data_IF_699752880336
#
_entry.id   IF_699752880336
#
_cell.length_a   1.000
_cell.length_b   1.000
_cell.length_c   1.000
_cell.angle_alpha   90.00
_cell.angle_beta   90.00
_cell.angle_gamma   90.00
#
_symmetry.space_group_name_H-M   'P 1'
#
loop_
_entity.id
_entity.type
_entity.pdbx_description
1 polymer ?
#
# COMPACT_ATOMS: atom_id res chain seq x y z
N UNK A 1 -12.79 -15.85 4.71
CA UNK A 1 -13.99 -16.72 3.99
C UNK A 1 -15.07 -15.91 3.69
N UNK A 2 -15.62 -15.99 2.55
CA UNK A 2 -17.36 -15.22 2.59
C UNK A 2 -18.03 -16.18 3.19
N UNK A 3 -18.91 -15.83 3.96
CA UNK A 3 -20.28 -16.73 4.98
C UNK A 3 -21.38 -16.04 4.14
N UNK A 4 -22.59 -17.10 4.20
CA UNK A 4 -23.84 -16.84 3.57
C UNK A 4 -24.29 -15.48 3.31
N UNK A 5 -23.96 -15.20 4.07
CA UNK A 5 -24.48 -13.66 4.09
C UNK A 5 -23.90 -12.52 3.26
N UNK A 6 -22.98 -12.94 2.57
CA UNK A 6 -21.82 -12.10 1.91
C UNK A 6 -21.37 -11.64 2.44
N UNK A 7 -20.85 -11.68 3.50
CA UNK A 7 -19.80 -10.87 4.78
C UNK A 7 -18.36 -11.43 4.58
N UNK A 8 -17.85 -10.49 4.22
CA UNK A 8 -16.00 -11.38 4.12
C UNK A 8 -15.72 -11.16 5.59
N UNK A 9 -15.66 -12.24 6.09
CA UNK A 9 -14.62 -12.75 7.28
C UNK A 9 -13.87 -12.42 7.23
N UNK A 10 -12.62 -12.09 7.93
CA UNK A 10 -11.24 -12.01 8.14
C UNK A 10 -10.89 -13.75 8.27
N UNK A 11 -10.35 -14.45 7.61
CA UNK A 11 -10.24 -15.73 7.88
C UNK A 11 -8.45 -16.22 8.55
N UNK A 12 -8.83 -16.68 9.86
CA UNK A 12 -7.13 -16.74 10.67
C UNK A 12 -6.10 -16.98 9.44
N UNK A 13 -4.94 -16.15 10.01
CA UNK A 13 -3.29 -16.34 9.72
C UNK A 13 -3.02 -17.80 10.33
N UNK A 14 -3.60 -18.75 9.23
CA UNK A 14 -3.27 -20.51 9.39
C UNK A 14 -1.69 -20.30 9.49
N UNK A 15 -0.67 -20.95 10.42
CA UNK A 15 0.49 -21.65 10.11
C UNK A 15 0.19 -23.36 8.80
N UNK A 16 1.34 -22.52 8.29
CA UNK A 16 1.53 -23.77 7.46
C UNK A 16 1.49 -25.43 7.90
N UNK A 17 1.31 -26.57 7.54
CA UNK A 17 1.03 -27.88 7.69
C UNK A 17 2.58 -28.20 8.19
N UNK A 18 3.48 -28.31 7.05
CA UNK A 18 4.77 -28.75 7.59
C UNK A 18 5.52 -27.69 7.44
N UNK A 19 5.47 -26.46 7.02
CA UNK A 19 6.24 -25.29 7.21
C UNK A 19 6.06 -24.33 8.49
N UNK A 20 5.62 -24.46 10.11
CA UNK A 20 5.60 -24.11 10.97
C UNK A 20 6.82 -22.33 11.28
N UNK A 21 7.56 -22.40 10.27
CA UNK A 21 9.08 -21.17 10.30
C UNK A 21 8.39 -19.96 9.71
N UNK A 22 7.44 -19.59 9.33
CA UNK A 22 6.97 -18.43 8.77
C UNK A 22 5.30 -18.26 8.81
N UNK A 23 4.21 -17.61 8.45
CA UNK A 23 3.44 -16.82 8.53
C UNK A 23 3.60 -16.27 7.21
N UNK A 24 2.05 -16.73 6.33
CA UNK A 24 1.59 -16.74 5.16
C UNK A 24 0.57 -16.17 5.34
N UNK A 25 0.57 -14.38 4.38
CA UNK A 25 -0.17 -13.34 4.29
C UNK A 25 -0.73 -13.58 2.51
N UNK A 26 -2.44 -14.25 2.70
CA UNK A 26 -2.74 -14.19 1.26
C UNK A 26 -2.75 -13.24 0.55
N UNK A 27 -2.56 -12.68 -0.04
CA UNK A 27 -2.66 -11.25 -1.03
C UNK A 27 -3.99 -11.44 -2.02
N UNK A 28 -3.77 -12.40 -3.11
CA UNK A 28 -4.31 -12.64 -4.25
C UNK A 28 -4.14 -14.07 -5.50
N UNK A 29 -5.36 -14.30 -5.16
CA UNK A 29 -5.31 -15.43 -6.30
C UNK A 29 -5.03 -15.47 -7.32
N UNK A 30 -3.86 -16.64 -7.98
CA UNK A 30 -3.03 -16.86 -9.10
C UNK A 30 -4.34 -17.21 -9.70
N UNK A 31 -4.78 -18.73 -9.53
CA UNK A 31 -5.40 -19.54 -9.69
C UNK A 31 -6.53 -20.32 -8.67
N UNK A 32 -6.77 -21.61 -9.17
CA UNK A 32 -7.67 -22.30 -7.81
C UNK A 32 -6.75 -22.84 -6.60
N UNK A 33 -5.65 -22.83 -7.11
CA UNK A 33 -4.94 -24.08 -5.78
C UNK A 33 -3.61 -23.12 -5.87
N UNK A 34 -3.48 -21.94 -6.68
CA UNK A 34 -1.90 -21.23 -6.36
C UNK A 34 -2.61 -19.45 -6.11
N UNK A 35 -1.17 -18.97 -5.06
CA UNK A 35 -1.96 -17.43 -4.49
C UNK A 35 -0.78 -16.88 -4.54
N UNK A 36 -0.25 -15.42 -4.63
CA UNK A 36 0.54 -14.76 -4.21
C UNK A 36 0.19 -14.33 -2.36
N UNK A 37 1.35 -14.11 -1.92
CA UNK A 37 1.45 -14.32 -0.64
C UNK A 37 2.74 -13.58 -0.24
N UNK A 38 2.56 -12.53 1.02
CA UNK A 38 3.52 -11.97 1.89
C UNK A 38 4.06 -13.44 3.19
N UNK A 39 5.58 -13.71 2.87
CA UNK A 39 6.04 -14.49 3.84
C UNK A 39 6.34 -13.52 5.28
N UNK A 40 6.09 -13.83 6.50
CA UNK A 40 6.35 -12.99 7.49
C UNK A 40 7.51 -14.30 8.18
N UNK A 41 8.58 -14.25 9.14
CA UNK A 41 9.28 -14.70 9.55
C UNK A 41 8.67 -15.01 10.93
N UNK A 42 8.67 -16.15 12.04
CA UNK A 42 7.71 -16.15 13.10
C UNK A 42 8.34 -14.86 14.12
N UNK A 43 9.73 -14.61 14.31
CA UNK A 43 10.32 -13.87 15.28
C UNK A 43 11.70 -12.89 14.41
N UNK A 44 11.43 -11.84 14.09
CA UNK A 44 12.32 -10.66 14.16
C UNK A 44 12.53 -10.84 15.53
N UNK A 45 13.97 -10.92 16.06
CA UNK A 45 14.15 -10.72 17.02
C UNK A 45 14.24 -8.42 17.08
N UNK A 46 12.97 -8.22 17.48
CA UNK A 46 12.98 -6.99 17.31
C UNK A 46 14.14 -6.03 18.96
N UNK A 47 15.47 -6.24 17.91
CA UNK A 47 17.15 -5.87 18.39
C UNK A 47 16.80 -4.34 18.07
N UNK A 48 17.78 -4.32 18.81
CA UNK A 48 18.09 -2.07 18.49
C UNK A 48 18.11 -1.99 16.87
N UNK A 49 19.05 -2.53 15.55
CA UNK A 49 18.24 -2.04 14.80
C UNK A 49 17.77 -2.45 14.34
N UNK A 50 16.00 -3.24 14.91
CA UNK A 50 15.06 -2.66 14.27
C UNK A 50 14.31 -1.01 14.54
N UNK A 51 14.82 -0.72 15.80
CA UNK A 51 14.42 0.55 16.27
C UNK A 51 14.65 1.80 15.77
N UNK A 52 16.10 1.22 14.99
CA UNK A 52 17.12 2.15 14.53
C UNK A 52 16.28 2.26 12.66
N UNK A 53 16.21 0.64 12.50
CA UNK A 53 15.76 0.58 10.39
C UNK A 53 14.81 1.76 9.96
N UNK A 54 14.44 2.60 9.73
CA UNK A 54 13.13 3.14 9.22
C UNK A 54 12.06 2.17 8.33
N UNK A 55 12.92 1.14 7.43
CA UNK A 55 12.33 0.23 6.44
C UNK A 55 12.97 -1.41 6.82
N UNK A 56 11.42 -1.94 6.96
CA UNK A 56 11.65 -3.53 6.52
C UNK A 56 11.01 -3.62 5.09
N UNK A 57 11.64 -5.05 4.89
CA UNK A 57 10.85 -5.78 3.68
C UNK A 57 10.01 -6.89 3.61
N UNK A 58 8.94 -7.17 2.63
CA UNK A 58 8.12 -8.15 3.00
C UNK A 58 8.54 -8.95 1.51
N UNK A 59 8.39 -9.88 1.65
CA UNK A 59 9.13 -11.32 0.47
C UNK A 59 7.65 -11.40 -0.15
N UNK A 60 7.34 -11.10 -1.25
CA UNK A 60 6.31 -11.75 -1.93
C UNK A 60 6.86 -13.33 -2.60
N UNK A 61 6.10 -14.17 -2.43
CA UNK A 61 6.13 -15.31 -2.80
C UNK A 61 4.90 -16.48 -3.32
N UNK A 62 4.97 -17.43 -4.17
CA UNK A 62 3.81 -18.28 -4.28
C UNK A 62 3.77 -18.97 -3.23
N UNK A 63 2.81 -19.23 -3.28
CA UNK A 63 2.02 -20.48 -2.15
C UNK A 63 1.22 -21.40 -2.79
N UNK A 64 0.94 -22.48 -2.35
CA UNK A 64 -0.35 -23.67 -2.90
C UNK A 64 -1.47 -22.95 -2.19
N UNK A 65 -2.67 -23.94 -1.89
CA UNK A 65 -3.64 -23.45 -1.49
C UNK A 65 -3.41 -24.28 0.22
N UNK A 66 -2.44 -25.26 0.61
CA UNK A 66 -1.92 -25.27 2.05
C UNK A 66 -1.34 -24.36 2.49
N UNK A 67 -0.80 -23.02 1.99
CA UNK A 67 0.09 -22.34 2.23
C UNK A 67 1.45 -22.83 2.02
N UNK A 68 1.82 -23.66 1.32
CA UNK A 68 3.07 -24.27 1.24
C UNK A 68 3.71 -23.36 0.17
N UNK A 69 5.01 -22.99 0.18
CA UNK A 69 5.55 -22.18 -0.69
C UNK A 69 5.94 -22.89 -2.05
N UNK A 70 5.38 -22.69 -2.52
CA UNK A 70 5.62 -23.26 -4.53
C UNK A 70 7.22 -22.95 -5.35
N UNK A 71 7.48 -21.54 -4.86
CA UNK A 71 8.37 -20.48 -5.67
C UNK A 71 8.80 -19.44 -4.30
N UNK A 72 10.20 -19.38 -4.05
CA UNK A 72 10.51 -18.39 -2.59
C UNK A 72 10.88 -17.31 -3.46
N UNK A 73 10.72 -15.97 -2.74
CA UNK A 73 11.22 -14.80 -2.64
C UNK A 73 10.95 -14.16 -4.18
N UNK A 74 9.82 -13.99 -4.65
CA UNK A 74 9.56 -13.05 -5.98
C UNK A 74 10.41 -11.75 -6.17
N UNK A 75 9.81 -11.23 -4.98
CA UNK A 75 10.42 -9.84 -4.64
C UNK A 75 10.15 -9.53 -3.19
N UNK A 76 11.21 -8.90 -2.99
CA UNK A 76 11.57 -7.71 -2.09
C UNK A 76 10.86 -6.31 -1.86
N UNK A 77 9.48 -6.26 -1.18
CA UNK A 77 9.02 -5.08 -1.15
C UNK A 77 9.57 -4.13 0.42
N UNK A 78 9.90 -2.93 0.08
CA UNK A 78 9.95 -2.35 1.08
C UNK A 78 9.19 -1.40 1.82
N UNK A 79 8.84 -1.46 3.03
CA UNK A 79 7.77 -1.14 4.05
C UNK A 79 8.11 -0.82 4.99
N UNK A 80 7.47 0.61 5.25
CA UNK A 80 8.12 1.70 6.60
C UNK A 80 7.66 1.02 7.74
N UNK A 81 8.44 1.07 8.70
CA UNK A 81 8.36 0.80 10.45
C UNK A 81 7.83 1.79 10.51
N UNK A 82 6.87 1.39 11.92
CA UNK A 82 6.16 2.06 12.96
C UNK A 82 7.18 2.31 13.72
N UNK A 83 6.88 3.62 14.26
CA UNK A 83 7.54 4.18 15.39
C UNK A 83 6.82 3.16 16.66
N UNK A 84 7.50 2.53 17.59
CA UNK A 84 7.26 1.44 18.80
C UNK A 84 8.28 1.82 20.05
N UNK A 85 8.06 1.96 21.34
CA UNK A 85 8.57 1.99 22.24
C UNK A 85 8.49 0.65 23.03
N UNK A 86 9.54 -0.16 23.86
CA UNK A 86 9.57 -0.97 24.70
C UNK A 86 9.24 -1.02 25.84
N UNK A 87 8.37 -0.72 26.96
CA UNK A 87 8.35 -0.38 28.09
C UNK A 87 7.66 -1.67 28.85
N UNK A 88 8.61 -1.98 30.13
CA UNK A 88 8.16 -2.67 30.92
C UNK A 88 8.10 -4.51 30.18
N UNK A 89 8.83 -4.77 29.05
CA UNK A 89 8.44 -5.85 28.07
C UNK A 89 7.50 -5.62 27.06
N UNK A 90 6.52 -4.61 26.84
CA UNK A 90 5.44 -4.46 26.19
C UNK A 90 5.76 -3.58 25.47
N UNK A 91 5.16 -3.75 24.03
CA UNK A 91 5.51 -3.12 22.74
C UNK A 91 4.55 -2.09 22.67
N UNK A 92 4.97 -0.71 22.67
CA UNK A 92 4.06 0.40 22.93
C UNK A 92 3.83 1.16 21.38
N UNK A 93 2.82 1.12 20.50
CA UNK A 93 2.76 1.81 19.21
C UNK A 93 2.96 3.61 19.26
N UNK A 94 4.00 3.47 18.70
CA UNK A 94 3.62 5.62 19.08
C UNK A 94 3.23 6.13 17.62
N UNK A 95 3.16 5.77 16.48
CA UNK A 95 2.81 6.51 15.28
C UNK A 95 3.82 5.25 14.13
N UNK A 96 3.01 6.05 12.93
CA UNK A 96 3.73 5.88 11.31
C UNK A 96 4.04 7.66 11.16
N UNK A 97 5.15 7.71 11.07
CA UNK A 97 5.56 9.13 10.19
C UNK A 97 4.73 9.35 8.96
N UNK A 98 4.61 10.02 8.40
CA UNK A 98 3.57 10.44 7.12
C UNK A 98 4.98 10.48 6.11
N UNK A 99 4.30 10.35 4.53
CA UNK A 99 5.23 10.55 3.72
C UNK A 99 6.40 9.52 2.86
N UNK A 100 6.29 8.37 4.18
CA UNK A 100 7.09 7.06 3.80
C UNK A 100 6.93 6.54 2.86
N UNK A 101 7.72 6.47 1.89
CA UNK A 101 8.20 5.06 0.70
C UNK A 101 7.67 4.22 0.83
N UNK A 102 6.83 3.13 0.22
CA UNK A 102 6.13 2.06 0.72
C UNK A 102 6.49 1.63 -0.71
N UNK A 103 7.02 0.12 -1.08
CA UNK A 103 6.44 -0.84 -2.68
C UNK A 103 4.96 -1.30 -2.43
N UNK A 104 4.68 -1.07 -3.33
CA UNK A 104 3.31 -1.50 -3.87
C UNK A 104 3.21 -2.70 -4.29
N UNK A 105 2.29 -3.40 -4.46
CA UNK A 105 1.85 -4.98 -5.27
C UNK A 105 0.46 -4.53 -5.26
N UNK A 106 0.75 -4.98 -7.09
CA UNK A 106 -0.92 -5.16 -7.13
C UNK A 106 -1.03 -6.02 -8.31
N UNK A 107 -1.95 -6.86 -8.33
CA UNK A 107 -2.44 -8.14 -9.14
C UNK A 107 -3.14 -6.93 -10.59
N UNK A 108 -2.50 -7.95 -11.85
CA UNK A 108 -3.44 -7.36 -13.13
C UNK A 108 -4.17 -8.42 -13.65
N UNK A 109 -4.92 -8.33 -14.39
CA UNK A 109 -6.07 -9.98 -15.10
C UNK A 109 -4.79 -10.79 -15.38
N UNK A 110 -4.88 -11.97 -16.12
CA UNK A 110 -4.49 -12.98 -16.71
C UNK A 110 -3.46 -13.24 -16.18
N UNK A 111 -2.75 -13.28 -14.50
CA UNK A 111 -1.52 -13.70 -13.86
C UNK A 111 -0.72 -12.81 -13.66
N UNK A 112 -0.45 -11.26 -14.15
CA UNK A 112 0.21 -10.55 -14.25
C UNK A 112 0.14 -9.78 -13.28
N UNK A 113 1.19 -8.84 -12.95
CA UNK A 113 1.00 -7.86 -11.64
C UNK A 113 2.11 -6.86 -11.71
N UNK A 114 2.05 -5.63 -10.74
CA UNK A 114 3.00 -4.60 -10.89
C UNK A 114 3.58 -4.47 -9.65
N UNK A 115 4.61 -3.93 -9.70
CA UNK A 115 5.26 -3.50 -8.47
C UNK A 115 5.77 -1.92 -8.70
N UNK A 116 5.40 -1.06 -7.73
CA UNK A 116 5.52 0.17 -7.38
C UNK A 116 6.10 0.69 -6.60
N UNK A 117 7.31 1.45 -6.98
CA UNK A 117 8.26 1.81 -5.98
C UNK A 117 8.57 3.49 -6.22
N UNK A 118 7.50 3.37 -5.28
CA UNK A 118 7.48 5.03 -5.38
C UNK A 118 9.00 6.24 -4.91
N UNK A 119 10.18 6.00 -4.34
CA UNK A 119 11.14 6.84 -4.34
C UNK A 119 11.92 6.53 -5.63
N UNK A 120 11.56 5.72 -6.53
CA UNK A 120 12.64 5.55 -8.07
C UNK A 120 10.92 6.08 -9.10
N UNK A 121 9.91 6.78 -8.70
CA UNK A 121 9.04 7.20 -9.67
C UNK A 121 8.70 5.70 -10.75
N UNK A 122 8.70 4.46 -10.31
CA UNK A 122 8.67 3.76 -11.06
C UNK A 122 7.25 2.59 -11.16
N UNK A 123 6.88 2.29 -12.36
CA UNK A 123 6.21 0.90 -12.34
C UNK A 123 6.83 -0.11 -12.93
N UNK A 124 7.14 -1.33 -12.48
CA UNK A 124 7.74 -2.73 -13.20
C UNK A 124 6.49 -3.80 -13.20
N UNK A 125 5.76 -4.02 -14.62
CA UNK A 125 5.34 -5.25 -14.92
C UNK A 125 5.74 -6.28 -15.53
N UNK A 126 5.36 -7.29 -14.33
CA UNK A 126 5.67 -8.87 -14.59
C UNK A 126 4.59 -9.55 -15.16
N UNK A 127 4.77 -10.77 -15.76
CA UNK A 127 4.08 -11.36 -16.86
C UNK A 127 3.61 -12.55 -15.72
N UNK A 128 2.86 -13.37 -15.85
CA UNK A 128 2.64 -15.08 -14.97
C UNK A 128 3.97 -15.29 -15.19
N UNK A 129 4.39 -15.78 -15.60
CA UNK A 129 6.30 -16.38 -15.24
C UNK A 129 7.30 -15.71 -14.36
N UNK A 130 6.31 -14.14 -14.33
CA UNK A 130 7.26 -13.22 -13.25
C UNK A 130 8.58 -13.11 -13.94
N UNK A 131 8.62 -12.16 -15.25
CA UNK A 131 9.87 -11.86 -15.76
C UNK A 131 9.13 -10.20 -16.25
N UNK A 132 10.20 -9.76 -15.74
CA UNK A 132 9.74 -8.18 -16.00
C UNK A 132 9.80 -7.85 -17.51
N UNK A 133 8.57 -7.49 -18.14
CA UNK A 133 8.16 -7.13 -19.54
C UNK A 133 8.09 -5.40 -19.94
N UNK A 134 7.73 -4.89 -18.81
CA UNK A 134 7.49 -3.42 -18.91
C UNK A 134 8.06 -2.63 -17.50
N UNK A 135 8.72 -1.79 -17.86
CA UNK A 135 9.03 -0.49 -17.12
C UNK A 135 8.30 0.75 -17.39
N UNK A 136 7.54 1.53 -16.37
CA UNK A 136 6.86 2.54 -16.68
C UNK A 136 7.60 3.62 -15.29
N UNK A 137 8.25 4.60 -16.26
CA UNK A 137 9.03 5.84 -15.69
C UNK A 137 7.35 7.07 -15.44
N UNK A 138 7.30 7.29 -14.32
CA UNK A 138 6.36 8.30 -14.01
C UNK A 138 6.90 9.81 -13.96
N UNK A 139 6.08 10.47 -15.16
CA UNK A 139 6.64 11.88 -15.11
C UNK A 139 5.81 12.48 -13.98
N UNK A 140 6.66 12.86 -12.81
CA UNK A 140 5.78 13.02 -11.35
C UNK A 140 7.30 13.61 -10.64
N UNK A 141 7.34 15.03 -10.46
CA UNK A 141 8.59 15.87 -10.02
C UNK A 141 8.43 15.13 -7.73
N UNK A 142 9.09 15.57 -7.68
CA UNK A 142 8.99 15.12 -6.07
C UNK A 142 9.27 16.67 -5.17
N UNK A 143 8.05 16.53 -4.78
CA UNK A 143 7.82 17.29 -3.44
C UNK A 143 8.63 17.63 -2.59
N UNK A 144 8.60 18.70 -1.85
CA UNK A 144 9.36 18.86 -0.62
C UNK A 144 8.17 19.01 0.44
N UNK A 145 8.34 17.91 1.56
CA UNK A 145 7.64 17.94 2.83
C UNK A 145 8.03 19.61 3.56
N UNK A 146 6.42 19.57 3.53
CA UNK A 146 6.22 21.41 4.05
C UNK A 146 5.73 20.92 5.56
N UNK A 147 5.48 22.57 6.40
CA UNK A 147 5.54 22.64 7.61
C UNK A 147 4.11 22.39 7.35
N UNK A 148 2.63 23.10 6.35
CA UNK A 148 1.70 22.81 6.31
C UNK A 148 1.17 21.32 6.59
N UNK A 149 1.70 20.44 5.41
CA UNK A 149 2.16 19.37 5.36
C UNK A 149 2.16 18.42 6.82
N UNK A 150 3.41 18.73 7.85
CA UNK A 150 3.80 18.34 8.95
C UNK A 150 2.37 18.26 9.70
N UNK A 151 2.16 20.02 10.09
CA UNK A 151 0.62 20.18 10.87
C UNK A 151 -0.22 19.80 10.55
N UNK A 152 -0.83 19.42 9.07
CA UNK A 152 -1.87 18.88 8.77
C UNK A 152 -1.81 17.47 9.88
N UNK A 153 -0.79 16.59 9.11
CA UNK A 153 -0.86 15.53 9.66
C UNK A 153 -1.01 15.57 11.47
N UNK A 154 -0.18 16.50 12.16
CA UNK A 154 -0.51 15.97 13.49
C UNK A 154 -1.52 16.31 14.17
N UNK A 155 -2.60 17.53 13.49
CA UNK A 155 -3.98 17.41 13.46
C UNK A 155 -4.36 17.08 13.52
N UNK A 156 -4.59 16.09 12.04
CA UNK A 156 -5.45 14.87 12.15
C UNK A 156 -5.35 13.79 12.76
N UNK A 157 -4.43 13.82 13.77
CA UNK A 157 -3.76 12.45 14.33
C UNK A 157 -4.53 12.50 16.12
N UNK A 158 -4.11 13.88 16.29
CA UNK A 158 -3.89 13.83 17.86
C UNK A 158 -3.03 13.09 18.77
N UNK A 159 -1.69 13.52 17.86
CA UNK A 159 -0.34 12.78 19.10
C UNK A 159 -0.24 13.32 20.13
N UNK A 160 0.66 13.25 21.11
CA UNK A 160 0.97 13.71 22.20
C UNK A 160 2.35 14.56 22.20
N UNK A 161 2.91 15.80 22.92
CA UNK A 161 3.66 16.77 21.84
C UNK A 161 5.08 15.51 22.22
N UNK A 162 5.37 14.79 23.18
CA UNK A 162 6.24 14.05 22.99
C UNK A 162 5.96 13.08 21.78
N UNK A 163 5.63 12.07 21.46
CA UNK A 163 5.29 11.39 20.40
C UNK A 163 5.39 12.32 19.27
N UNK A 164 4.81 13.54 19.05
CA UNK A 164 5.03 14.58 17.83
C UNK A 164 6.50 14.60 17.58
N UNK A 165 7.52 15.06 18.75
CA UNK A 165 8.86 15.20 18.11
C UNK A 165 9.09 13.73 17.77
N UNK A 166 9.05 12.42 17.94
CA UNK A 166 9.40 11.37 17.82
C UNK A 166 9.19 11.08 16.78
N UNK A 167 8.07 11.09 16.09
CA UNK A 167 7.92 11.03 14.58
C UNK A 167 8.29 12.35 13.38
N UNK A 168 8.43 13.20 14.11
CA UNK A 168 8.59 14.98 13.54
C UNK A 168 10.05 14.21 12.99
N UNK A 169 11.13 13.82 13.99
CA UNK A 169 12.18 13.53 13.80
C UNK A 169 12.69 12.46 12.35
N UNK A 170 11.49 11.45 12.20
CA UNK A 170 11.42 10.19 10.85
C UNK A 170 11.04 11.11 10.05
N UNK A 171 10.10 11.93 9.38
CA UNK A 171 9.42 12.88 8.44
C UNK A 171 10.69 12.61 7.22
N UNK A 172 10.53 12.41 6.35
CA UNK A 172 11.46 12.51 5.15
C UNK A 172 11.56 13.91 4.36
N UNK A 173 12.10 14.63 4.22
CA UNK A 173 12.86 15.87 3.29
C UNK A 173 11.51 16.01 2.29
N UNK A 174 11.61 14.77 1.48
CA UNK A 174 10.53 14.58 0.15
C UNK A 174 9.51 13.94 0.22
N UNK A 175 8.51 14.51 -0.05
CA UNK A 175 7.38 13.35 0.00
C UNK A 175 7.58 12.24 -1.42
N UNK A 176 6.94 10.80 -1.33
CA UNK A 176 7.32 9.92 -2.35
C UNK A 176 6.37 10.28 -3.43
N UNK A 177 7.04 10.31 -4.39
CA UNK A 177 6.19 10.56 -5.78
C UNK A 177 4.60 9.60 -5.66
N UNK A 178 4.42 8.92 -5.02
CA UNK A 178 3.21 8.39 -4.89
C UNK A 178 2.80 7.48 -3.56
N UNK A 179 1.82 7.76 -2.77
CA UNK A 179 1.38 7.13 -2.01
C UNK A 179 0.72 5.92 -1.84
N UNK A 180 0.11 5.86 -3.28
CA UNK A 180 -1.00 4.32 -3.70
C UNK A 180 -1.18 4.54 -5.12
N UNK A 181 -1.40 3.28 -5.68
CA UNK A 181 -1.96 3.22 -6.89
C UNK A 181 -2.62 2.16 -6.98
N UNK A 182 -3.15 2.54 -8.11
CA UNK A 182 -4.20 1.51 -9.12
C UNK A 182 -3.87 1.19 -10.67
N UNK A 183 -4.59 0.45 -11.22
CA UNK A 183 -4.26 0.36 -12.78
C UNK A 183 -5.10 -0.17 -13.31
N UNK A 184 -5.59 0.15 -14.48
CA UNK A 184 -7.08 -0.10 -15.01
C UNK A 184 -6.02 -0.59 -16.69
N UNK A 185 -7.16 -1.20 -17.90
CA UNK A 185 -6.74 -1.49 -18.88
C UNK A 185 -5.19 -0.53 -19.57
N UNK A 186 -5.63 0.69 -19.99
CA UNK A 186 -5.26 1.85 -20.56
C UNK A 186 -5.33 3.02 -19.48
N UNK A 187 -5.16 3.52 -18.41
CA UNK A 187 -4.99 4.16 -17.30
C UNK A 187 -4.29 3.79 -16.18
N UNK A 188 -3.63 4.40 -15.66
CA UNK A 188 -2.88 4.56 -14.47
C UNK A 188 -2.65 5.27 -13.57
N UNK A 189 -3.46 5.14 -12.14
CA UNK A 189 -4.30 5.99 -10.90
C UNK A 189 -3.13 6.36 -9.67
N UNK A 190 -3.06 7.73 -9.65
CA UNK A 190 -2.04 7.59 -8.28
C UNK A 190 -2.29 8.01 -7.14
N UNK A 191 -2.32 7.86 -6.10
CA UNK A 191 -2.74 8.38 -5.09
C UNK A 191 -1.75 9.63 -4.81
N UNK A 192 -1.32 10.83 -5.06
CA UNK A 192 -0.19 11.33 -4.76
C UNK A 192 0.17 12.53 -3.86
N UNK A 193 -1.02 12.99 -3.02
CA UNK A 193 -0.91 13.62 -1.50
C UNK A 193 -2.61 13.38 -1.17
N UNK A 194 -2.13 13.93 -0.13
CA UNK A 194 -3.71 13.58 0.90
C UNK A 194 -3.27 15.30 1.61
N UNK A 195 -4.50 16.16 1.69
CA UNK A 195 -4.44 17.33 2.15
C UNK A 195 -6.14 17.74 2.86
N UNK A 196 -6.13 18.71 2.95
CA UNK A 196 -7.43 19.22 3.58
C UNK A 196 -8.46 18.96 2.52
N UNK A 197 -8.05 19.04 1.09
CA UNK A 197 -8.82 19.14 -0.18
C UNK A 197 -9.71 17.60 -0.06
N UNK A 198 -8.94 16.86 -0.13
CA UNK A 198 -9.27 15.40 -0.02
C UNK A 198 -7.68 14.22 -0.17
N UNK A 199 -8.06 13.26 -1.22
CA UNK A 199 -6.97 12.71 -1.55
C UNK A 199 -6.77 13.67 -3.10
N UNK A 200 -5.26 13.59 -3.43
CA UNK A 200 -5.31 14.27 -4.67
C UNK A 200 -5.19 12.23 -5.53
N UNK A 201 -5.57 12.48 -7.18
CA UNK A 201 -5.66 11.59 -7.21
C UNK A 201 -5.01 11.70 -9.16
N UNK A 202 -4.11 11.63 -9.10
CA UNK A 202 -3.36 11.61 -10.48
C UNK A 202 -3.62 10.44 -11.61
N UNK A 203 -3.98 11.46 -12.90
CA UNK A 203 -4.47 10.03 -13.79
C UNK A 203 -3.15 10.39 -14.83
N UNK A 204 -2.84 8.74 -15.08
CA UNK A 204 -1.81 9.15 -16.22
C UNK A 204 -2.19 7.53 -17.60
N UNK A 205 -1.19 7.75 -18.61
CA UNK A 205 -1.11 6.62 -19.83
C UNK A 205 -0.63 5.61 -18.94
N UNK A 206 -0.67 4.74 -19.95
CA UNK A 206 0.26 2.98 -19.58
C UNK A 206 1.75 3.54 -19.85
N UNK A 207 2.18 4.88 -20.62
CA UNK A 207 3.53 5.42 -20.83
C UNK A 207 4.14 6.11 -19.50
N UNK A 208 3.16 6.72 -18.44
CA UNK A 208 3.71 7.19 -17.61
C UNK A 208 3.38 8.84 -17.79
N UNK A 209 2.85 9.14 -18.85
CA UNK A 209 2.36 10.35 -19.24
C UNK A 209 1.08 11.10 -18.51
N UNK A 210 1.10 12.61 -17.96
CA UNK A 210 0.20 12.93 -17.34
C UNK A 210 -1.39 13.05 -18.40
N UNK A 211 -2.41 12.89 -17.38
CA UNK A 211 -3.51 13.09 -18.40
C UNK A 211 -4.58 13.97 -17.32
N UNK A 212 -4.53 14.24 -16.58
CA UNK A 212 -5.44 14.90 -15.57
C UNK A 212 -5.04 14.68 -14.23
N UNK A 213 -5.88 15.45 -13.29
CA UNK A 213 -5.62 15.33 -11.73
C UNK A 213 -7.52 15.62 -11.14
N UNK A 214 -8.11 14.64 -9.84
CA UNK A 214 -8.59 15.07 -9.46
C UNK A 214 -8.88 14.83 -8.03
N UNK A 215 -9.61 14.84 -7.30
CA UNK A 215 -9.80 15.29 -5.45
C UNK A 215 -10.94 14.08 -4.88
N UNK A 216 -10.64 13.04 -4.55
CA UNK A 216 -11.64 12.31 -3.57
C UNK A 216 -11.98 12.65 -2.34
N UNK A 217 -12.61 12.52 -1.64
CA UNK A 217 -12.39 12.33 0.08
C UNK A 217 -11.74 11.65 0.77
N UNK A 218 -10.98 12.58 1.47
CA UNK A 218 -9.55 11.99 2.19
C UNK A 218 -10.67 10.45 3.06
N UNK A 219 -11.27 10.24 3.32
CA UNK A 219 -12.04 9.51 4.62
C UNK A 219 -12.69 8.24 3.56
N UNK A 220 -12.13 8.55 2.01
CA UNK A 220 -12.94 7.61 1.21
C UNK A 220 -11.87 6.24 0.71
N UNK A 221 -11.66 5.51 0.54
CA UNK A 221 -10.64 4.14 0.64
C UNK A 221 -11.16 3.58 -0.38
N UNK A 222 -10.02 3.50 -1.59
CA UNK A 222 -10.77 3.16 -3.00
C UNK A 222 -10.57 1.64 -2.86
N UNK A 223 -11.17 0.62 -3.11
CA UNK A 223 -11.10 -0.63 -3.29
C UNK A 223 -10.25 -1.14 -4.70
N UNK A 224 -11.20 -0.56 -5.30
CA UNK A 224 -11.14 -0.68 -6.99
C UNK A 224 -11.19 0.33 -8.12
N UNK A 225 -10.76 0.13 -9.39
CA UNK A 225 -11.32 1.25 -10.35
C UNK A 225 -11.03 0.16 -11.45
N UNK A 226 -12.20 0.36 -12.27
CA UNK A 226 -13.03 -0.09 -13.02
C UNK A 226 -13.69 0.37 -13.74
N UNK A 227 -13.29 0.38 -15.46
CA UNK A 227 -14.53 1.46 -17.10
C UNK A 227 -14.45 3.02 -15.96
N UNK A 228 -13.76 3.04 -15.82
CA UNK A 228 -13.22 4.89 -15.45
C UNK A 228 -14.47 5.48 -14.09
N UNK A 229 -14.55 4.55 -13.44
CA UNK A 229 -15.18 4.24 -12.01
C UNK A 229 -14.37 3.87 -11.23
N UNK A 230 -14.68 4.81 -10.05
CA UNK A 230 -14.01 4.13 -8.68
C UNK A 230 -14.96 3.94 -7.70
N UNK A 231 -14.54 2.49 -7.40
CA UNK A 231 -15.01 2.05 -5.68
C UNK A 231 -14.72 2.20 -4.90
N UNK A 232 -15.48 3.02 -4.04
CA UNK A 232 -14.98 3.45 -2.53
C UNK A 232 -15.77 2.63 -1.53
N UNK A 233 -15.13 2.64 -0.02
CA UNK A 233 -15.88 2.16 0.75
C UNK A 233 -15.15 3.86 2.02
N UNK A 234 -16.57 4.52 2.24
CA UNK A 234 -16.33 5.95 2.77
C UNK A 234 -15.91 5.11 4.04
N UNK A 235 -15.28 5.87 5.13
CA UNK A 235 -15.16 5.47 6.51
C UNK A 235 -14.70 6.98 7.15
N UNK A 236 -16.13 7.43 7.46
CA UNK A 236 -16.02 8.68 8.52
C UNK A 236 -16.33 8.13 9.58
N UNK A 237 -15.61 8.68 11.05
CA UNK A 237 -15.79 8.44 12.32
C UNK A 237 -17.22 8.74 12.79
N UNK A 238 -17.94 10.31 12.04
CA UNK A 238 -19.06 10.68 12.69
C UNK A 238 -20.40 10.15 11.60
N UNK A 239 -19.89 9.84 10.46
CA UNK A 239 -20.86 9.41 9.65
C UNK A 239 -21.29 7.71 9.15
N UNK A 240 -20.53 6.96 9.73
CA UNK A 240 -20.41 5.90 9.46
C UNK A 240 -19.77 5.41 8.17
N UNK A 241 -20.20 4.05 7.70
CA UNK A 241 -19.67 3.23 6.80
C UNK A 241 -20.43 3.77 5.77
N UNK A 242 -19.84 3.97 4.29
CA UNK A 242 -20.79 3.56 2.98
C UNK A 242 -19.98 3.64 1.65
N UNK A 243 -20.79 2.93 0.58
CA UNK A 243 -20.38 2.93 -0.39
C UNK A 243 -20.55 3.86 -1.56
N UNK A 244 -19.22 4.37 -2.10
CA UNK A 244 -19.20 5.52 -2.59
C UNK A 244 -18.56 5.41 -4.43
N UNK A 245 -19.28 5.87 -5.38
CA UNK A 245 -19.02 5.58 -6.64
C UNK A 245 -18.76 6.99 -7.64
N UNK A 246 -17.47 7.07 -8.09
CA UNK A 246 -16.91 7.99 -8.52
C UNK A 246 -16.96 8.00 -10.20
N UNK A 247 -18.08 8.35 -10.90
CA UNK A 247 -17.64 8.43 -12.53
C UNK A 247 -16.30 9.76 -12.82
N UNK A 248 -15.54 9.13 -14.08
CA UNK A 248 -14.47 9.70 -14.52
C UNK A 248 -15.04 10.01 -15.55
N UNK A 249 -15.66 11.70 -16.03
CA UNK A 249 -16.23 12.12 -17.29
C UNK A 249 -14.75 12.26 -17.86
N UNK A 250 -14.21 11.48 -18.94
CA UNK A 250 -13.25 12.28 -19.81
C UNK A 250 -14.00 13.36 -21.04
N UNK A 251 -13.83 14.79 -20.64
CA UNK A 251 -14.19 15.85 -21.52
C UNK A 251 -13.40 15.85 -22.27
N UNK A 252 -12.89 15.54 -23.78
CA UNK A 252 -12.35 15.94 -24.54
C UNK A 252 -12.13 17.65 -24.71
N UNK A 253 -11.29 17.83 -24.77
CA UNK A 253 -10.87 19.22 -24.29
C UNK A 253 -10.47 19.39 -25.99
#
# INVERSE_FOLDING_TARGET
KRNENGVFTYSNSWLPKKNKKYFVDIVQAITKSKYYAFIKQKKLPIDEDYKKAQFTYKILSVVDKEKELISNELHELKEPNSIVDFEGGSMKYIGMPPFQSQDRFRYIDNGQYVIGRPDSSKLFFYDDNHNLFKTVYLQLDRERVTKEDIEYFFKSNSYSTENRSRIESRIPLFKPSFLNFWITKNKIYLNTDINEKGKEITMMNMKGEFIGIFFISKFDRIQEIKNDTIYTVYQHPNRGYRIRLYGIDNHPN
#
